data_IF_501804382246
#
_entry.id   IF_501804382246
#
_cell.length_a   1.000
_cell.length_b   1.000
_cell.length_c   1.000
_cell.angle_alpha   90.00
_cell.angle_beta   90.00
_cell.angle_gamma   90.00
#
_symmetry.space_group_name_H-M   'P 1'
#
loop_
_entity.id
_entity.type
_entity.pdbx_description
1 polymer ?
#
# COMPACT_ATOMS: atom_id res chain seq x y z
N UNK A 1 -40.59 -73.79 16.98
CA UNK A 1 -40.01 -72.45 17.30
C UNK A 1 -39.01 -71.58 16.03
N UNK A 2 -39.27 -71.22 15.32
CA UNK A 2 -38.18 -70.53 14.15
C UNK A 2 -38.19 -68.84 13.36
N UNK A 3 -39.44 -68.25 14.34
CA UNK A 3 -39.72 -66.96 13.87
C UNK A 3 -38.90 -65.57 14.67
N UNK A 4 -38.06 -65.93 16.03
CA UNK A 4 -37.41 -65.06 16.47
C UNK A 4 -36.28 -65.07 16.04
N UNK A 5 -35.56 -65.74 15.40
CA UNK A 5 -34.32 -65.47 14.41
C UNK A 5 -34.00 -64.26 13.53
N UNK A 6 -35.22 -63.92 12.79
CA UNK A 6 -35.30 -63.06 11.61
C UNK A 6 -35.29 -61.91 12.28
N UNK A 7 -35.71 -61.50 13.36
CA UNK A 7 -36.47 -60.12 13.80
C UNK A 7 -35.00 -59.64 14.59
N UNK A 8 -34.47 -60.67 15.10
CA UNK A 8 -33.15 -60.27 15.33
C UNK A 8 -31.90 -59.82 14.77
N UNK A 9 -31.92 -60.54 13.43
CA UNK A 9 -31.13 -60.32 12.41
C UNK A 9 -31.41 -58.91 11.80
N UNK A 10 -32.99 -58.75 11.17
CA UNK A 10 -32.98 -57.22 11.28
C UNK A 10 -32.97 -56.13 12.07
N UNK A 11 -33.45 -56.20 13.20
CA UNK A 11 -32.57 -54.88 14.21
C UNK A 11 -31.00 -54.83 13.79
N UNK A 12 -30.32 -56.04 14.25
CA UNK A 12 -28.54 -55.85 14.00
C UNK A 12 -28.45 -54.94 12.76
N UNK A 13 -29.32 -55.77 11.84
CA UNK A 13 -29.01 -54.75 10.55
C UNK A 13 -29.13 -53.09 10.40
N UNK A 14 -30.30 -53.02 10.62
CA UNK A 14 -30.42 -51.62 11.03
C UNK A 14 -29.96 -50.84 11.78
N UNK A 15 -29.45 -51.32 12.60
CA UNK A 15 -28.34 -50.85 13.85
C UNK A 15 -26.51 -50.40 12.96
N UNK A 16 -26.37 -51.19 12.39
CA UNK A 16 -25.28 -51.55 11.97
C UNK A 16 -25.25 -49.88 10.66
N UNK A 17 -26.76 -50.28 9.46
CA UNK A 17 -26.87 -49.38 8.88
C UNK A 17 -27.02 -47.81 9.69
N UNK A 18 -27.07 -47.63 10.74
CA UNK A 18 -27.57 -46.59 11.34
C UNK A 18 -26.20 -46.05 11.65
N UNK A 19 -25.25 -47.10 12.46
CA UNK A 19 -23.64 -46.56 12.63
C UNK A 19 -23.04 -46.15 11.55
N UNK A 20 -23.10 -46.60 10.53
CA UNK A 20 -22.39 -45.96 9.38
C UNK A 20 -22.71 -44.49 8.66
N UNK A 21 -24.32 -44.37 8.69
CA UNK A 21 -24.70 -43.33 8.34
C UNK A 21 -24.41 -42.14 9.35
N UNK A 22 -24.34 -42.64 10.39
CA UNK A 22 -24.00 -41.17 11.59
C UNK A 22 -22.42 -40.99 11.50
N UNK A 23 -21.43 -42.26 11.32
CA UNK A 23 -20.28 -42.02 10.90
C UNK A 23 -19.93 -40.91 9.29
N UNK A 24 -20.57 -41.47 8.54
CA UNK A 24 -20.46 -40.74 7.26
C UNK A 24 -20.96 -39.10 7.40
N UNK A 25 -21.74 -39.30 8.16
CA UNK A 25 -22.54 -37.67 8.65
C UNK A 25 -21.28 -36.81 9.55
N UNK A 26 -20.69 -37.66 10.17
CA UNK A 26 -19.97 -36.68 10.85
C UNK A 26 -18.81 -36.75 10.58
N UNK A 27 -18.19 -37.41 9.37
CA UNK A 27 -17.07 -37.59 8.70
C UNK A 27 -17.44 -36.21 7.49
N UNK A 28 -18.88 -36.29 7.22
CA UNK A 28 -19.22 -34.98 6.37
C UNK A 28 -18.85 -33.93 7.06
N UNK A 29 -19.03 -33.86 7.61
CA UNK A 29 -19.51 -32.27 9.32
C UNK A 29 -18.23 -31.78 9.06
N UNK A 30 -17.05 -33.15 9.63
CA UNK A 30 -15.72 -32.38 9.61
C UNK A 30 -14.76 -32.12 8.40
N UNK A 31 -15.39 -32.85 6.89
CA UNK A 31 -14.80 -32.40 6.35
C UNK A 31 -15.27 -31.07 5.42
N UNK A 32 -16.38 -30.48 5.75
CA UNK A 32 -17.05 -29.07 5.90
C UNK A 32 -16.15 -28.09 6.79
N UNK A 33 -15.97 -28.52 7.95
CA UNK A 33 -15.32 -27.83 8.72
C UNK A 33 -13.72 -28.05 8.45
N UNK A 34 -13.35 -28.44 8.33
CA UNK A 34 -11.43 -28.79 7.61
C UNK A 34 -11.76 -28.43 6.40
N UNK A 35 -12.55 -28.35 5.17
CA UNK A 35 -11.88 -27.16 4.02
C UNK A 35 -12.41 -26.08 4.66
N UNK A 36 -13.28 -25.41 5.43
CA UNK A 36 -13.28 -23.80 5.61
C UNK A 36 -11.74 -23.67 6.52
N UNK A 37 -11.64 -24.69 7.28
CA UNK A 37 -10.21 -24.38 7.99
C UNK A 37 -8.82 -24.05 7.04
N UNK A 38 -8.64 -24.93 5.93
CA UNK A 38 -7.48 -24.70 5.12
C UNK A 38 -8.10 -23.67 4.15
N UNK A 39 -8.98 -23.01 4.02
CA UNK A 39 -8.92 -21.51 3.42
C UNK A 39 -8.51 -20.06 4.49
N UNK A 40 -7.84 -20.06 5.13
CA UNK A 40 -7.16 -19.51 6.16
C UNK A 40 -5.71 -19.50 5.81
N UNK A 41 -5.28 -20.57 5.07
CA UNK A 41 -3.52 -20.29 4.62
C UNK A 41 -3.15 -19.96 3.80
N UNK A 42 -4.02 -19.35 2.68
CA UNK A 42 -3.77 -18.27 1.77
C UNK A 42 -4.05 -17.05 2.40
N UNK A 43 -3.68 -16.28 2.62
CA UNK A 43 -3.92 -14.88 2.74
C UNK A 43 -3.34 -14.19 1.28
N UNK A 44 -4.73 -14.25 0.40
CA UNK A 44 -4.79 -12.91 -0.14
C UNK A 44 -4.69 -11.91 0.48
N UNK A 45 -3.07 -11.28 1.00
CA UNK A 45 -2.90 -10.03 0.89
C UNK A 45 -3.71 -9.15 -0.42
N UNK A 46 -4.77 -8.83 -0.04
CA UNK A 46 -5.33 -7.97 -1.35
C UNK A 46 -4.79 -6.35 -0.81
N UNK A 47 -4.25 -6.25 -1.80
CA UNK A 47 -2.86 -5.14 -1.78
C UNK A 47 -3.72 -3.61 -1.42
N UNK A 48 -2.69 -2.68 -0.40
CA UNK A 48 -3.60 -1.87 0.48
C UNK A 48 -3.37 -0.71 -0.57
N UNK A 49 -4.68 0.06 -0.58
CA UNK A 49 -4.68 1.40 -1.00
C UNK A 49 -3.79 2.08 -0.73
N UNK A 50 -3.20 3.05 -1.32
CA UNK A 50 -2.07 4.42 -0.85
C UNK A 50 -2.81 5.26 0.08
N UNK A 51 -4.33 5.72 -0.53
CA UNK A 51 -4.58 6.37 -0.14
C UNK A 51 -5.66 6.22 1.19
N UNK A 52 -5.47 5.11 1.40
CA UNK A 52 -5.97 4.87 2.69
C UNK A 52 -4.69 4.55 4.24
N UNK A 53 -3.81 4.89 3.58
CA UNK A 53 -2.45 4.41 4.85
C UNK A 53 -2.04 5.98 4.56
N UNK A 54 -2.33 6.62 3.72
CA UNK A 54 -1.89 8.66 3.61
C UNK A 54 -3.07 9.13 3.72
N UNK A 55 -3.36 9.74 4.79
CA UNK A 55 -4.31 10.51 4.97
C UNK A 55 -4.21 12.10 4.28
N UNK A 56 -2.91 11.79 4.01
CA UNK A 56 -2.65 14.19 4.39
C UNK A 56 -1.47 13.59 2.64
N UNK A 57 -2.40 14.56 2.08
CA UNK A 57 -1.18 14.53 0.26
C UNK A 57 -0.04 15.78 0.68
N UNK A 58 -0.23 16.72 1.71
CA UNK A 58 0.75 17.43 1.92
C UNK A 58 2.27 16.61 3.02
N UNK A 59 3.37 16.56 2.76
CA UNK A 59 4.14 16.30 3.52
C UNK A 59 5.05 17.33 4.79
N UNK A 60 4.08 18.40 4.65
CA UNK A 60 4.75 19.81 4.68
C UNK A 60 6.05 20.31 4.53
N UNK A 61 7.00 20.82 5.39
CA UNK A 61 8.45 21.03 4.83
C UNK A 61 9.40 19.62 4.86
N UNK A 62 9.96 19.88 3.62
CA UNK A 62 11.29 18.88 3.62
C UNK A 62 12.45 19.42 3.87
N UNK A 63 13.63 18.78 4.12
CA UNK A 63 14.46 19.46 4.33
C UNK A 63 15.86 18.87 3.12
N UNK A 64 15.84 19.62 2.08
CA UNK A 64 17.42 19.45 0.80
C UNK A 64 18.23 19.60 1.02
N UNK A 65 18.60 19.78 2.24
CA UNK A 65 20.08 19.78 2.86
C UNK A 65 20.92 20.75 1.16
N UNK A 66 20.49 22.06 1.36
CA UNK A 66 20.39 22.63 0.05
C UNK A 66 20.56 22.55 -1.30
N UNK A 67 19.59 21.33 -1.90
CA UNK A 67 19.04 21.33 -2.95
C UNK A 67 17.82 22.04 -3.53
N UNK A 68 17.97 22.53 -4.93
CA UNK A 68 16.07 22.78 -5.47
C UNK A 68 15.38 22.09 -5.29
N UNK A 69 15.63 20.86 -5.69
CA UNK A 69 14.76 19.93 -5.65
C UNK A 69 15.18 18.59 -4.69
N UNK A 70 14.28 18.19 -4.10
CA UNK A 70 14.35 17.20 -3.06
C UNK A 70 14.56 15.53 -3.79
N UNK A 71 15.14 14.71 -3.60
CA UNK A 71 15.66 13.67 -3.97
C UNK A 71 14.73 12.46 -3.01
N UNK A 72 14.35 11.49 -4.13
CA UNK A 72 13.41 10.28 -3.83
C UNK A 72 13.58 10.11 -1.90
N UNK A 73 15.00 9.88 -2.00
CA UNK A 73 15.19 9.52 -0.50
C UNK A 73 15.03 10.74 0.56
N UNK A 74 14.90 11.83 0.24
CA UNK A 74 14.20 13.03 1.09
C UNK A 74 12.51 12.78 1.61
N UNK A 75 12.36 12.58 0.69
CA UNK A 75 10.75 12.00 0.28
C UNK A 75 10.21 10.99 0.89
N UNK A 76 10.86 10.16 1.14
CA UNK A 76 10.73 8.76 1.76
C UNK A 76 11.48 8.71 3.29
N UNK A 77 12.09 9.29 3.68
CA UNK A 77 12.51 9.87 5.14
C UNK A 77 11.22 10.73 5.83
N UNK A 78 10.88 11.24 5.09
CA UNK A 78 10.04 12.28 5.59
C UNK A 78 8.55 11.70 5.46
N UNK A 79 8.19 10.54 4.57
CA UNK A 79 6.80 10.09 4.79
C UNK A 79 7.40 8.58 5.87
N UNK A 80 8.57 7.99 6.27
CA UNK A 80 8.17 7.32 7.10
C UNK A 80 8.29 7.74 8.63
N UNK A 81 8.68 9.08 8.61
CA UNK A 81 8.95 10.27 9.95
C UNK A 81 7.25 10.62 10.01
N UNK A 82 6.31 10.28 8.89
CA UNK A 82 5.23 10.81 9.08
C UNK A 82 4.10 9.81 9.20
N UNK A 83 3.92 8.69 8.65
CA UNK A 83 3.42 7.22 8.95
C UNK A 83 4.71 6.51 9.05
N UNK A 84 4.21 5.77 10.09
CA UNK A 84 5.32 4.95 11.06
C UNK A 84 4.97 3.88 10.62
N UNK A 85 3.79 3.03 10.13
CA UNK A 85 3.29 2.07 9.64
C UNK A 85 3.48 1.53 8.49
N UNK A 86 3.41 2.92 7.10
CA UNK A 86 4.37 2.44 6.00
C UNK A 86 5.62 2.28 5.77
N UNK A 87 5.62 0.37 5.15
CA UNK A 87 6.36 0.24 4.62
C UNK A 87 7.55 1.05 3.44
N UNK A 88 8.20 1.86 3.58
CA UNK A 88 8.93 2.59 2.95
C UNK A 88 9.84 2.06 1.67
N UNK A 89 10.08 1.08 2.06
CA UNK A 89 10.88 -0.09 1.44
C UNK A 89 10.50 -0.90 -0.46
N UNK A 90 8.86 -0.63 -0.01
CA UNK A 90 7.29 -0.92 -0.95
C UNK A 90 7.34 0.05 -1.63
N UNK A 91 8.18 1.82 -1.48
CA UNK A 91 7.05 2.51 -2.26
C UNK A 91 8.50 2.87 -3.34
N UNK A 92 7.74 3.14 -4.25
CA UNK A 92 8.49 4.18 -5.37
C UNK A 92 7.73 5.54 -5.59
N UNK A 93 8.56 6.51 -5.49
CA UNK A 93 8.47 7.67 -5.76
C UNK A 93 8.91 8.65 -7.51
N UNK A 94 7.82 8.74 -7.76
CA UNK A 94 8.35 9.04 -9.56
C UNK A 94 7.60 11.22 -9.68
N UNK A 95 7.83 11.79 -10.77
CA UNK A 95 7.91 12.63 -11.47
C UNK A 95 8.34 13.51 -10.13
N UNK A 96 9.16 13.68 -9.79
CA UNK A 96 10.21 14.64 -8.33
C UNK A 96 9.93 15.88 -9.21
N UNK A 97 8.95 17.05 -8.45
CA UNK A 97 9.07 18.46 -8.79
C UNK A 97 9.64 19.33 -7.62
N UNK A 98 10.04 20.14 -7.49
CA UNK A 98 10.38 21.06 -6.52
C UNK A 98 9.28 21.34 -5.21
N UNK A 99 7.83 20.79 -6.06
CA UNK A 99 6.80 20.83 -5.18
C UNK A 99 5.58 19.83 -4.72
N UNK A 100 5.89 19.31 -5.03
CA UNK A 100 5.29 17.90 -6.01
C UNK A 100 5.66 16.31 -6.32
N UNK A 101 5.16 15.26 -5.87
CA UNK A 101 5.81 13.89 -6.48
C UNK A 101 4.87 12.89 -6.68
N UNK A 102 4.91 11.74 -6.95
CA UNK A 102 3.64 11.05 -7.25
C UNK A 102 4.82 9.48 -6.37
N UNK A 103 3.62 9.27 -5.62
CA UNK A 103 3.65 7.82 -4.76
C UNK A 103 3.39 6.83 -5.56
N UNK A 104 3.90 5.75 -5.70
CA UNK A 104 3.32 4.67 -5.98
C UNK A 104 3.55 3.40 -5.79
N UNK A 105 2.87 2.55 -5.52
CA UNK A 105 3.68 0.69 -4.78
C UNK A 105 5.17 0.51 -6.17
N UNK A 106 5.72 0.11 -5.17
CA UNK A 106 7.09 -0.66 -6.14
C UNK A 106 7.08 -2.00 -6.54
N UNK A 107 5.67 -2.43 -5.36
CA UNK A 107 5.61 -4.19 -5.83
C UNK A 107 3.54 -3.89 -5.78
N UNK A 108 3.10 -4.10 -6.40
CA UNK A 108 1.52 -4.51 -6.35
C UNK A 108 1.02 -5.18 -5.87
N UNK A 109 1.67 -5.85 -5.37
CA UNK A 109 1.15 -7.46 -4.22
C UNK A 109 0.46 -6.96 -2.72
N UNK A 110 1.85 -5.44 -2.49
CA UNK A 110 1.29 -5.12 -1.30
C UNK A 110 1.14 -3.64 -1.09
N UNK A 111 0.54 -2.91 -2.02
CA UNK A 111 -0.09 -1.66 -2.36
C UNK A 111 -0.69 -1.37 -3.38
N UNK A 112 -1.51 -0.57 -3.61
CA UNK A 112 -2.19 -0.42 -4.65
C UNK A 112 -2.52 1.14 -5.00
N UNK A 113 -2.84 1.73 -6.20
CA UNK A 113 -2.89 2.89 -5.99
C UNK A 113 -2.13 4.18 -6.70
N UNK A 114 -2.01 4.98 -7.21
CA UNK A 114 -1.07 6.28 -7.17
C UNK A 114 -1.35 7.82 -6.50
N UNK A 115 -0.93 8.40 -5.67
CA UNK A 115 -0.78 9.12 -5.21
C UNK A 115 -0.28 10.56 -5.09
N UNK A 116 -0.36 11.92 -5.65
CA UNK A 116 0.41 12.51 -5.96
C UNK A 116 0.17 13.22 -4.13
N UNK A 117 1.52 13.71 -4.12
CA UNK A 117 1.95 14.44 -2.93
C UNK A 117 2.12 16.07 -3.05
N UNK A 118 2.40 16.43 -2.10
CA UNK A 118 2.46 18.31 -2.22
C UNK A 118 3.64 18.26 -0.90
N UNK A 119 4.58 19.45 -0.95
CA UNK A 119 5.55 19.36 0.06
C UNK A 119 6.13 21.02 -0.23
N UNK A 120 6.92 21.27 0.70
CA UNK A 120 7.69 23.02 0.60
C UNK A 120 8.92 22.25 0.59
N UNK A 121 9.98 22.99 -0.02
CA UNK A 121 11.38 22.48 0.67
C UNK A 121 12.10 23.50 1.14
N UNK A 122 12.77 23.36 2.01
CA UNK A 122 13.19 24.32 3.28
C UNK A 122 14.01 25.55 2.87
N UNK A 123 14.85 25.00 1.39
CA UNK A 123 16.12 25.87 0.42
C UNK A 123 14.97 27.12 -0.55
N UNK A 124 13.73 26.53 -0.89
CA UNK A 124 13.23 27.24 -1.45
C UNK A 124 12.45 28.14 -0.51
N UNK A 125 12.37 28.16 0.27
CA UNK A 125 11.78 29.19 1.46
C UNK A 125 12.99 30.26 1.60
N UNK A 126 14.32 29.74 2.11
CA UNK A 126 15.28 30.33 2.07
C UNK A 126 15.42 31.55 0.75
N UNK A 127 15.37 30.90 -0.60
CA UNK A 127 15.64 32.01 -1.27
C UNK A 127 14.47 33.09 -1.55
N UNK A 128 13.25 32.63 -1.35
CA UNK A 128 12.24 33.70 -1.60
C UNK A 128 12.40 35.28 -0.37
N UNK A 129 13.15 34.53 0.85
CA UNK A 129 13.71 35.68 1.85
C UNK A 129 14.64 36.56 1.80
N UNK A 130 15.71 36.14 0.46
CA UNK A 130 17.16 36.90 0.12
C UNK A 130 16.32 38.02 -0.41
N UNK A 131 16.43 39.54 0.49
CA UNK A 131 16.24 40.22 -0.56
C UNK A 131 17.20 40.93 -1.63
N UNK A 132 17.27 40.81 -3.18
CA UNK A 132 17.90 40.99 -4.01
C UNK A 132 18.71 42.48 -4.57
N UNK A 133 19.71 42.27 -3.45
CA UNK A 133 20.63 43.83 -2.91
C UNK A 133 21.85 43.39 -3.68
N UNK A 134 21.92 41.92 -3.69
CA UNK A 134 23.47 42.09 -3.85
C UNK A 134 23.32 40.95 -5.66
N UNK A 135 24.45 41.69 -6.46
CA UNK A 135 24.61 41.20 -7.51
C UNK A 135 24.90 40.16 -7.98
N UNK A 136 25.97 39.15 -7.18
CA UNK A 136 26.63 37.89 -7.12
C UNK A 136 25.31 36.91 -6.95
N UNK A 137 24.23 36.73 -6.39
CA UNK A 137 22.99 36.63 -6.17
C UNK A 137 21.91 36.16 -7.18
N UNK A 138 22.15 37.43 -8.32
CA UNK A 138 21.72 37.36 -9.00
C UNK A 138 21.26 36.23 -10.34
N UNK A 139 22.56 35.77 -10.77
CA UNK A 139 23.16 34.82 -11.47
C UNK A 139 22.52 33.68 -10.89
N UNK A 140 22.16 33.06 -9.29
CA UNK A 140 21.77 32.18 -8.75
C UNK A 140 20.22 32.10 -9.28
N UNK A 141 19.55 33.26 -8.75
CA UNK A 141 18.22 33.32 -8.77
C UNK A 141 17.80 33.84 -10.51
N UNK A 142 18.38 34.05 -11.48
CA UNK A 142 18.10 33.53 -12.72
C UNK A 142 17.87 32.54 -13.62
N UNK A 143 18.81 31.94 -12.94
CA UNK A 143 19.33 30.33 -13.15
C UNK A 143 17.90 29.27 -12.62
N UNK A 144 17.89 30.09 -11.82
CA UNK A 144 16.44 29.63 -10.88
C UNK A 144 15.14 30.06 -11.84
N UNK A 145 14.98 30.85 -12.16
CA UNK A 145 13.85 31.01 -12.60
C UNK A 145 13.53 30.63 -14.34
N UNK A 146 14.74 30.67 -14.64
CA UNK A 146 15.10 29.06 -15.94
C UNK A 146 14.30 28.08 -15.16
N UNK A 147 14.32 27.20 -13.97
CA UNK A 147 14.07 25.97 -13.76
C UNK A 147 12.51 26.17 -13.91
N UNK A 148 12.06 27.32 -13.76
CA UNK A 148 10.41 27.60 -13.09
C UNK A 148 9.76 27.85 -14.67
N UNK A 149 10.70 28.43 -15.87
CA UNK A 149 10.19 28.70 -16.93
C UNK A 149 10.29 27.11 -17.79
N UNK A 150 10.86 26.33 -17.45
CA UNK A 150 11.12 24.99 -18.10
C UNK A 150 9.66 24.12 -17.57
N UNK A 151 9.76 24.13 -16.38
CA UNK A 151 8.76 22.88 -16.02
C UNK A 151 7.43 23.45 -16.67
N UNK A 152 6.87 25.04 -16.55
CA UNK A 152 5.66 25.47 -17.33
C UNK A 152 5.46 25.24 -18.68
N UNK A 153 6.28 24.91 -19.57
CA UNK A 153 6.61 24.99 -20.92
C UNK A 153 6.63 23.46 -21.61
N UNK A 154 6.54 22.47 -20.97
CA UNK A 154 6.48 21.30 -21.30
C UNK A 154 4.96 20.47 -21.51
N UNK A 155 3.65 20.80 -20.60
CA UNK A 155 2.78 20.87 -21.01
C UNK A 155 2.12 21.47 -21.47
N UNK A 156 2.51 22.38 -22.77
CA UNK A 156 1.45 23.23 -23.57
C UNK A 156 1.64 22.92 -25.27
N UNK A 157 2.62 21.75 -24.97
CA UNK A 157 2.97 21.55 -26.39
C UNK A 157 2.48 20.00 -26.34
N UNK A 158 0.90 19.55 -26.60
CA UNK A 158 0.81 18.58 -26.97
C UNK A 158 -0.74 18.95 -27.60
#
# INVERSE_FOLDING_TARGET
MKKKSKKWWILNFNLIFLVILLLSFILYVLYCAYGNSRLVLGQENHPVLLSSMINEDDLGTINTNGFPIPTENHIKDKLKTKYHDLNIDDISVTNITQWNATITARDNSLYMGKLPIKYTCTWCKKIGEFPVKDNRYKTIANNFIYCYWLDNNVDNNS
#
